data_IF_599529924152
#
_entry.id   IF_599529924152
#
_cell.length_a   1.000
_cell.length_b   1.000
_cell.length_c   1.000
_cell.angle_alpha   90.00
_cell.angle_beta   90.00
_cell.angle_gamma   90.00
#
_symmetry.space_group_name_H-M   'P 1'
#
loop_
_entity.id
_entity.type
_entity.pdbx_description
1 polymer ?
#
# COMPACT_ATOMS: atom_id res chain seq x y z
N UNK A 1 -2.46 -24.98 10.63
CA UNK A 1 -2.76 -23.79 10.73
C UNK A 1 -4.07 -24.27 11.07
N UNK A 2 -5.14 -23.58 12.35
CA UNK A 2 -6.60 -24.04 12.28
C UNK A 2 -7.33 -23.51 11.99
N UNK A 3 -7.45 -22.40 10.97
CA UNK A 3 -8.32 -21.46 10.50
C UNK A 3 -9.17 -21.79 9.28
N UNK A 4 -10.16 -22.44 9.46
CA UNK A 4 -10.98 -23.13 8.60
C UNK A 4 -11.85 -22.09 8.09
N UNK A 5 -12.06 -20.43 8.05
CA UNK A 5 -13.05 -19.57 7.36
C UNK A 5 -12.28 -18.35 7.17
N UNK A 6 -12.34 -17.84 6.36
CA UNK A 6 -11.74 -16.15 6.30
C UNK A 6 -12.85 -15.19 5.63
N UNK A 7 -12.50 -14.22 5.94
CA UNK A 7 -13.47 -12.87 5.63
C UNK A 7 -12.86 -11.82 4.92
N UNK A 8 -13.54 -12.26 3.47
CA UNK A 8 -12.99 -11.07 2.90
C UNK A 8 -13.67 -9.75 2.90
N UNK A 9 -12.71 -9.29 3.19
CA UNK A 9 -13.05 -7.42 3.88
C UNK A 9 -12.84 -6.59 2.48
N UNK A 10 -13.27 -5.68 1.93
CA UNK A 10 -12.93 -4.51 1.57
C UNK A 10 -14.27 -3.47 0.79
N UNK A 11 -15.10 -2.80 1.81
CA UNK A 11 -15.72 -2.12 1.02
C UNK A 11 -15.39 -1.51 -0.20
N UNK A 12 -14.32 -0.36 -0.49
CA UNK A 12 -14.28 0.20 -1.85
C UNK A 12 -13.77 -0.81 -2.92
N UNK A 13 -13.51 -2.08 -2.73
CA UNK A 13 -13.31 -2.17 -3.64
C UNK A 13 -14.58 -2.60 -5.00
N UNK A 14 -14.20 -2.34 -6.48
CA UNK A 14 -14.94 -2.58 -7.23
C UNK A 14 -15.71 -4.47 -7.21
N UNK A 15 -16.73 -4.61 -7.93
CA UNK A 15 -17.29 -5.86 -7.73
C UNK A 15 -16.69 -6.94 -8.65
N UNK A 16 -15.93 -6.23 -9.86
CA UNK A 16 -14.89 -7.48 -10.68
C UNK A 16 -13.71 -7.94 -9.31
N UNK A 17 -13.25 -6.96 -8.88
CA UNK A 17 -11.78 -7.68 -8.11
C UNK A 17 -12.45 -8.47 -6.75
N UNK A 18 -13.55 -7.88 -6.30
CA UNK A 18 -14.15 -8.76 -5.05
C UNK A 18 -14.54 -10.44 -5.63
N UNK A 19 -15.25 -10.00 -7.02
CA UNK A 19 -15.18 -11.89 -7.45
C UNK A 19 -14.37 -12.59 -7.70
N UNK A 20 -12.85 -11.83 -8.10
CA UNK A 20 -11.73 -12.37 -8.70
C UNK A 20 -11.58 -12.85 -7.64
N UNK A 21 -11.48 -11.90 -6.14
CA UNK A 21 -10.88 -12.80 -5.12
C UNK A 21 -11.70 -13.65 -4.39
N UNK A 22 -12.78 -13.71 -4.69
CA UNK A 22 -13.53 -15.06 -3.68
C UNK A 22 -13.55 -15.98 -4.12
N UNK A 23 -13.29 -15.91 -5.98
CA UNK A 23 -13.24 -17.08 -6.75
C UNK A 23 -11.58 -17.83 -6.81
N UNK A 24 -10.65 -16.94 -6.56
CA UNK A 24 -9.11 -17.39 -6.37
C UNK A 24 -8.93 -18.16 -4.79
N UNK A 25 -10.03 -18.04 -3.60
CA UNK A 25 -9.91 -18.31 -2.79
C UNK A 25 -10.93 -19.31 -2.28
N UNK A 26 -11.72 -19.23 -3.03
CA UNK A 26 -12.50 -20.94 -3.40
C UNK A 26 -11.85 -21.97 -3.71
N UNK A 27 -11.65 -21.56 -4.90
CA UNK A 27 -10.81 -22.43 -5.73
C UNK A 27 -9.11 -22.84 -5.28
N UNK A 28 -8.46 -22.01 -4.41
CA UNK A 28 -6.84 -22.15 -3.37
C UNK A 28 -6.07 -22.01 -5.14
N UNK A 29 -6.09 -21.36 -6.20
CA UNK A 29 -5.99 -21.35 -7.01
C UNK A 29 -6.01 -19.96 -7.64
N UNK A 30 -4.68 -19.27 -8.65
CA UNK A 30 -4.96 -18.23 -8.64
C UNK A 30 -3.82 -18.04 -9.82
N UNK A 31 -4.12 -17.59 -11.04
CA UNK A 31 -3.11 -17.52 -12.21
C UNK A 31 -3.13 -15.98 -12.38
N UNK A 32 -1.95 -15.20 -12.41
CA UNK A 32 -2.15 -13.57 -12.35
C UNK A 32 -0.85 -13.22 -11.17
N UNK A 33 -1.54 -11.71 -11.44
CA UNK A 33 -0.26 -10.79 -10.27
C UNK A 33 -1.30 -10.46 -8.95
N UNK A 34 0.06 -11.67 -8.46
CA UNK A 34 -0.93 -11.92 -6.64
C UNK A 34 -1.03 -10.47 -6.28
N UNK A 35 -0.31 -9.47 -6.27
CA UNK A 35 -0.97 -7.80 -6.39
C UNK A 35 -2.34 -7.59 -6.23
N UNK A 36 -2.93 -8.10 -7.44
CA UNK A 36 -4.57 -7.99 -7.26
C UNK A 36 -5.62 -8.69 -6.24
N UNK A 37 -4.95 -9.58 -5.71
CA UNK A 37 -5.47 -10.73 -4.52
C UNK A 37 -4.88 -9.83 -3.21
N UNK A 38 -4.14 -8.45 -2.89
CA UNK A 38 -3.81 -8.17 -2.00
C UNK A 38 -3.47 -6.61 -1.65
N UNK A 39 -3.54 -6.21 -3.05
CA UNK A 39 -3.68 -4.85 -3.00
C UNK A 39 -4.46 -4.06 -2.51
N UNK A 40 -5.03 -3.54 -1.78
CA UNK A 40 -5.96 -2.55 -1.15
C UNK A 40 -6.57 -1.69 -2.33
N UNK A 41 -7.88 -1.51 -2.49
CA UNK A 41 -8.41 -0.51 -3.22
C UNK A 41 -8.99 0.82 -2.33
N UNK A 42 -8.13 1.68 -2.70
CA UNK A 42 -8.66 2.80 -2.06
C UNK A 42 -9.89 3.39 -2.21
N UNK A 43 -10.75 4.32 -0.88
CA UNK A 43 -12.00 4.79 -1.35
C UNK A 43 -12.06 5.91 -2.61
N UNK A 44 -12.47 4.78 -3.11
CA UNK A 44 -13.21 5.34 -4.24
C UNK A 44 -14.79 6.24 -3.52
N UNK A 45 -14.15 7.63 -3.26
CA UNK A 45 -15.63 8.82 -3.57
C UNK A 45 -16.79 7.81 -4.06
N UNK A 46 -17.77 8.13 -3.43
CA UNK A 46 -19.06 7.45 -3.49
C UNK A 46 -19.43 8.59 -4.42
N UNK A 47 -19.50 8.61 -5.75
CA UNK A 47 -20.42 9.94 -6.63
C UNK A 47 -21.00 10.49 -6.50
N UNK A 48 -22.22 9.90 -5.48
CA UNK A 48 -22.89 10.27 -5.04
C UNK A 48 -23.87 10.88 -3.49
N UNK A 49 -22.69 10.86 -2.92
CA UNK A 49 -23.37 11.77 -1.61
C UNK A 49 -22.64 13.02 -1.81
N UNK A 50 -23.45 14.17 -1.51
CA UNK A 50 -23.71 15.31 -1.66
C UNK A 50 -22.09 16.03 -1.40
N UNK A 51 -21.74 16.79 -2.18
CA UNK A 51 -20.43 17.26 -1.86
C UNK A 51 -19.96 18.54 -1.52
N UNK A 52 -21.68 18.59 -0.48
CA UNK A 52 -21.24 20.17 0.11
C UNK A 52 -20.96 19.94 1.56
N UNK A 53 -21.52 18.83 2.16
CA UNK A 53 -21.46 18.97 3.41
C UNK A 53 -20.04 18.03 3.76
N UNK A 54 -18.95 17.16 2.99
CA UNK A 54 -18.14 16.57 3.47
C UNK A 54 -16.85 17.46 3.02
N UNK A 55 -16.99 18.21 2.05
CA UNK A 55 -15.71 18.78 1.01
C UNK A 55 -15.93 20.13 1.77
N UNK A 56 -16.90 20.78 2.63
CA UNK A 56 -16.75 21.96 3.99
C UNK A 56 -16.16 21.75 4.92
N UNK A 57 -16.42 20.62 5.30
CA UNK A 57 -15.60 20.25 6.95
C UNK A 57 -14.24 19.85 6.32
N UNK A 58 -13.68 19.13 5.42
CA UNK A 58 -12.44 19.13 4.92
C UNK A 58 -12.03 20.24 4.21
N UNK A 59 -12.18 21.00 3.98
CA UNK A 59 -11.81 22.64 3.23
C UNK A 59 -11.35 23.44 4.87
N UNK A 60 -12.32 23.32 6.02
CA UNK A 60 -12.46 23.77 7.34
C UNK A 60 -11.22 23.70 7.94
N UNK A 61 -10.14 22.32 7.59
CA UNK A 61 -8.95 22.26 8.27
C UNK A 61 -7.98 22.44 7.31
N UNK A 62 -8.37 22.47 6.15
CA UNK A 62 -7.31 22.77 4.82
C UNK A 62 -7.29 24.26 4.78
N UNK A 63 -7.92 24.95 5.54
CA UNK A 63 -7.96 26.74 5.37
C UNK A 63 -6.96 26.89 6.67
N UNK A 64 -6.66 26.07 7.18
CA UNK A 64 -5.67 26.80 8.76
C UNK A 64 -4.19 26.89 7.75
N UNK A 65 -3.76 28.12 7.05
CA UNK A 65 -2.65 27.59 6.26
C UNK A 65 -1.61 27.44 7.07
N UNK A 66 -1.86 28.05 8.32
CA UNK A 66 -0.25 27.53 9.64
C UNK A 66 -0.29 26.32 9.55
N UNK A 67 -0.47 25.41 9.52
CA UNK A 67 -0.94 24.26 10.06
C UNK A 67 -0.31 22.89 9.06
N UNK A 68 -0.76 23.25 7.60
CA UNK A 68 -0.22 22.52 6.78
C UNK A 68 -0.05 22.80 5.14
N UNK A 69 1.36 22.88 5.31
CA UNK A 69 1.81 23.60 3.37
C UNK A 69 0.81 22.74 2.36
N UNK A 70 0.20 23.17 1.55
CA UNK A 70 -0.34 22.50 1.00
C UNK A 70 0.55 21.74 -0.46
N UNK A 71 1.41 22.45 -0.78
CA UNK A 71 2.49 21.46 -1.62
C UNK A 71 3.44 20.35 -1.35
N UNK A 72 3.33 20.60 0.11
CA UNK A 72 3.48 19.22 0.68
C UNK A 72 3.20 18.33 0.92
N UNK A 73 1.52 18.26 1.11
CA UNK A 73 0.44 17.51 1.20
C UNK A 73 0.32 17.15 -0.21
N UNK A 74 0.09 17.89 -1.16
CA UNK A 74 -0.01 17.30 -2.22
C UNK A 74 1.32 16.13 -2.86
N UNK A 75 2.48 16.44 -1.96
CA UNK A 75 3.68 15.27 -2.32
C UNK A 75 3.05 14.46 -1.50
N UNK A 76 2.36 14.34 -0.64
CA UNK A 76 1.66 13.25 0.30
C UNK A 76 0.89 12.33 -0.31
N UNK A 77 -0.08 13.12 -1.14
CA UNK A 77 -1.30 12.23 -1.94
C UNK A 77 -0.72 12.16 -3.05
N UNK A 78 0.42 12.41 -3.65
CA UNK A 78 1.22 11.69 -4.41
C UNK A 78 1.81 10.42 -4.05
N UNK A 79 2.38 10.11 -3.00
CA UNK A 79 2.88 9.30 -2.82
C UNK A 79 1.83 8.36 -2.08
N UNK A 80 0.74 8.65 -1.66
CA UNK A 80 -0.33 7.55 -1.33
C UNK A 80 -0.93 7.14 -2.74
N UNK A 81 -0.74 7.62 -4.15
CA UNK A 81 -1.52 7.51 -5.26
C UNK A 81 -0.65 6.27 -5.87
N UNK A 82 0.72 6.25 -5.61
CA UNK A 82 1.91 5.65 -6.52
C UNK A 82 1.99 4.60 -5.62
N UNK A 83 1.53 4.69 -4.58
CA UNK A 83 1.65 3.33 -3.70
C UNK A 83 0.43 2.49 -4.00
N UNK A 84 -0.22 2.67 -4.46
CA UNK A 84 -1.69 2.15 -4.94
C UNK A 84 -2.76 2.39 -3.86
N UNK A 85 -2.69 3.34 -2.77
CA UNK A 85 -3.34 3.47 -1.59
C UNK A 85 -4.79 3.98 -1.95
N UNK A 86 -4.85 5.30 -3.05
CA UNK A 86 -6.24 6.00 -3.61
C UNK A 86 -6.68 5.31 -4.50
N UNK A 87 -6.17 4.49 -5.54
CA UNK A 87 -6.57 3.84 -7.12
C UNK A 87 -5.29 2.67 -6.70
N UNK A 88 -5.85 1.75 -7.51
CA UNK A 88 -4.80 0.35 -8.36
C UNK A 88 -3.95 0.65 -9.13
N UNK A 89 -2.52 0.50 -9.05
CA UNK A 89 -1.34 0.88 -9.90
C UNK A 89 -1.73 0.69 -11.24
N UNK A 90 -1.51 1.87 -11.62
CA UNK A 90 -1.69 1.48 -13.28
C UNK A 90 -0.65 0.95 -13.91
N UNK A 91 -0.28 0.02 -15.10
CA UNK A 91 0.75 -0.52 -15.62
C UNK A 91 1.50 -1.23 -14.83
N UNK A 92 0.67 -1.67 -13.99
CA UNK A 92 1.15 -2.67 -13.67
C UNK A 92 2.78 -2.66 -13.17
N UNK A 93 3.53 -2.01 -12.36
CA UNK A 93 4.48 -1.44 -12.29
C UNK A 93 5.32 -2.60 -11.38
N UNK A 94 4.31 -3.26 -10.51
CA UNK A 94 4.95 -4.52 -9.73
C UNK A 94 4.07 -5.80 -10.17
N UNK A 95 4.57 -6.58 -10.00
CA UNK A 95 4.29 -8.60 -10.21
C UNK A 95 4.82 -9.37 -9.24
N UNK A 96 4.08 -9.77 -8.77
CA UNK A 96 4.22 -11.33 -7.90
C UNK A 96 4.03 -12.26 -8.21
N UNK A 97 4.66 -13.48 -8.73
CA UNK A 97 4.70 -14.48 -9.59
C UNK A 97 3.96 -15.46 -8.17
N UNK A 98 2.40 -15.85 -8.56
CA UNK A 98 2.28 -16.79 -7.15
C UNK A 98 2.88 -17.96 -7.47
N UNK A 99 3.02 -18.77 -8.41
CA UNK A 99 3.64 -19.98 -8.92
C UNK A 99 5.15 -20.02 -8.04
N UNK A 100 5.52 -19.01 -7.50
CA UNK A 100 6.73 -18.46 -7.40
C UNK A 100 6.80 -18.83 -5.95
N UNK A 101 5.86 -18.72 -5.34
CA UNK A 101 5.55 -18.59 -3.83
C UNK A 101 5.35 -20.21 -3.31
N UNK A 102 5.21 -21.21 -3.69
CA UNK A 102 5.56 -22.62 -3.11
C UNK A 102 6.01 -22.82 -2.29
N UNK A 103 5.80 -23.34 -1.07
CA UNK A 103 6.12 -23.63 0.31
C UNK A 103 6.68 -22.14 1.25
N UNK A 104 6.41 -21.30 0.58
CA UNK A 104 6.83 -19.84 1.57
C UNK A 104 5.71 -19.99 3.00
N UNK A 105 4.97 -20.38 2.79
CA UNK A 105 3.91 -20.44 4.34
C UNK A 105 4.10 -21.43 4.98
N UNK A 106 4.38 -22.69 4.44
CA UNK A 106 4.73 -24.04 5.26
C UNK A 106 6.39 -23.90 6.11
N UNK A 107 6.98 -23.00 5.55
CA UNK A 107 8.35 -22.78 6.17
C UNK A 107 8.39 -21.85 6.93
N UNK A 108 7.44 -21.26 7.66
CA UNK A 108 7.46 -20.75 8.56
C UNK A 108 6.99 -21.52 9.87
N UNK A 109 6.84 -22.75 9.90
CA UNK A 109 6.22 -23.63 10.78
C UNK A 109 7.68 -23.48 11.86
N UNK A 110 8.83 -23.96 11.25
CA UNK A 110 9.81 -24.07 11.56
C UNK A 110 11.01 -23.11 11.84
N UNK A 111 10.54 -21.84 12.30
CA UNK A 111 11.04 -20.56 11.97
C UNK A 111 10.32 -19.43 13.19
N UNK A 112 11.34 -19.62 14.27
CA UNK A 112 10.33 -18.38 15.08
C UNK A 112 11.09 -16.75 14.28
N UNK A 113 10.15 -16.16 13.83
CA UNK A 113 10.61 -14.71 13.22
C UNK A 113 10.78 -13.95 14.27
N UNK A 114 10.19 -13.78 15.50
CA UNK A 114 10.61 -13.15 16.71
C UNK A 114 11.96 -12.96 17.44
N UNK A 115 12.69 -14.05 17.38
CA UNK A 115 14.23 -14.02 17.79
C UNK A 115 14.83 -14.50 16.30
N UNK A 116 14.91 -14.28 15.46
CA UNK A 116 15.41 -14.52 14.45
C UNK A 116 15.72 -13.24 13.53
N UNK A 117 17.15 -12.45 13.31
CA UNK A 117 17.46 -11.25 12.83
C UNK A 117 16.80 -11.69 11.29
N UNK A 118 16.11 -10.99 10.56
CA UNK A 118 15.65 -11.08 9.70
C UNK A 118 17.08 -10.95 8.00
N UNK A 119 18.01 -10.16 8.42
CA UNK A 119 19.21 -10.47 7.88
C UNK A 119 20.33 -11.16 7.91
N UNK A 120 19.86 -12.08 8.48
CA UNK A 120 20.71 -13.10 8.54
C UNK A 120 20.06 -14.90 8.05
N UNK A 121 18.52 -14.27 8.44
CA UNK A 121 17.45 -15.17 8.15
C UNK A 121 17.28 -15.69 6.66
N UNK A 122 17.54 -14.30 6.07
CA UNK A 122 17.08 -14.17 4.40
C UNK A 122 16.00 -15.29 3.86
N UNK A 123 15.06 -15.54 4.56
CA UNK A 123 13.84 -16.61 4.06
C UNK A 123 12.78 -15.82 3.00
N UNK A 124 12.39 -14.27 3.68
CA UNK A 124 11.82 -13.61 2.92
C UNK A 124 12.31 -13.06 1.68
N UNK A 125 13.33 -12.71 1.67
CA UNK A 125 14.25 -12.39 0.92
C UNK A 125 14.39 -12.89 -0.56
N UNK A 126 14.93 -14.22 -0.14
CA UNK A 126 15.03 -15.22 -0.91
C UNK A 126 14.06 -15.47 -1.74
N UNK A 127 12.63 -15.67 -1.34
CA UNK A 127 11.39 -15.89 -1.76
C UNK A 127 10.91 -14.29 -2.98
N UNK A 128 11.32 -13.02 -2.15
CA UNK A 128 10.98 -11.90 -2.79
C UNK A 128 11.64 -11.47 -3.99
N UNK A 129 13.09 -11.99 -4.11
CA UNK A 129 13.74 -12.47 -5.07
C UNK A 129 13.58 -13.36 -6.19
N UNK A 130 12.75 -14.23 -6.14
CA UNK A 130 12.40 -14.89 -7.07
C UNK A 130 11.10 -14.67 -7.81
N UNK A 131 10.17 -14.26 -7.06
CA UNK A 131 9.03 -14.00 -7.22
C UNK A 131 8.08 -12.48 -7.70
N UNK A 132 9.07 -11.52 -6.82
CA UNK A 132 8.93 -9.91 -7.16
C UNK A 132 9.53 -9.54 -8.15
N UNK A 133 8.90 -8.92 -9.09
CA UNK A 133 9.51 -8.06 -10.34
C UNK A 133 8.91 -6.56 -10.36
N UNK A 134 9.64 -5.80 -9.87
CA UNK A 134 9.48 -4.20 -9.96
C UNK A 134 10.24 -3.50 -11.34
N UNK A 135 9.54 -2.53 -12.02
CA UNK A 135 10.06 -1.96 -12.63
C UNK A 135 10.89 -0.57 -12.09
N UNK A 136 11.78 -0.67 -12.24
CA UNK A 136 13.21 -0.09 -11.81
C UNK A 136 12.73 1.60 -11.67
N UNK A 137 12.52 2.01 -12.96
CA UNK A 137 12.05 3.42 -12.81
C UNK A 137 11.23 3.65 -11.85
N UNK A 138 9.85 2.87 -11.84
CA UNK A 138 9.06 3.32 -10.48
C UNK A 138 9.37 2.96 -9.57
N UNK A 139 10.12 1.91 -9.16
CA UNK A 139 11.29 2.24 -7.91
C UNK A 139 11.86 3.21 -7.32
N UNK A 140 13.01 3.76 -8.18
CA UNK A 140 13.69 4.55 -8.04
C UNK A 140 12.74 6.03 -7.88
N UNK A 141 11.54 6.71 -8.76
CA UNK A 141 10.86 7.52 -8.09
C UNK A 141 10.05 7.49 -7.06
N UNK A 142 9.81 6.27 -6.48
CA UNK A 142 8.79 6.35 -5.62
C UNK A 142 9.60 6.02 -4.04
N UNK A 143 11.13 5.66 -4.25
CA UNK A 143 11.92 6.30 -3.32
C UNK A 143 12.26 7.53 -2.95
N UNK A 144 12.44 8.54 -4.24
CA UNK A 144 12.46 9.55 -4.09
C UNK A 144 11.82 10.45 -3.27
N UNK A 145 10.23 9.67 -3.43
CA UNK A 145 9.16 10.70 -3.35
C UNK A 145 9.16 10.33 -1.67
N UNK A 146 9.42 9.16 -1.44
CA UNK A 146 9.30 8.65 -0.18
C UNK A 146 10.63 9.26 1.01
N UNK A 147 11.51 9.46 0.43
CA UNK A 147 12.73 9.85 1.24
C UNK A 147 12.45 11.94 1.24
N UNK A 148 11.40 12.22 -0.02
CA UNK A 148 11.16 13.54 0.65
C UNK A 148 10.21 13.94 1.33
N UNK A 149 9.02 13.36 1.47
CA UNK A 149 7.98 13.50 2.32
C UNK A 149 7.85 13.02 3.10
N UNK A 150 9.40 12.08 3.61
CA UNK A 150 9.67 11.80 5.22
C UNK A 150 10.28 13.08 5.61
N UNK A 151 10.79 13.37 4.95
CA UNK A 151 11.93 14.00 4.86
C UNK A 151 11.36 15.67 5.82
N UNK A 152 10.39 15.96 4.60
CA UNK A 152 9.20 17.20 4.83
C UNK A 152 8.66 16.85 6.41
N UNK A 153 8.17 15.58 6.69
CA UNK A 153 7.38 15.25 8.23
C UNK A 153 8.35 15.64 9.07
N UNK A 154 9.32 14.88 9.32
CA UNK A 154 10.70 14.77 9.97
C UNK A 154 11.04 16.13 10.30
N UNK A 155 11.43 17.34 9.44
CA UNK A 155 11.89 18.53 9.89
C UNK A 155 10.92 19.26 10.26
N UNK A 156 9.88 18.88 9.86
CA UNK A 156 8.50 19.45 10.48
C UNK A 156 7.54 20.89 9.59
N UNK A 157 8.67 20.91 8.18
CA UNK A 157 8.55 21.73 6.78
C UNK A 157 6.81 21.25 6.56
N UNK A 158 6.17 20.47 6.73
CA UNK A 158 5.09 19.61 6.48
C UNK A 158 4.26 20.17 6.89
N UNK A 159 4.27 20.68 8.44
CA UNK A 159 3.40 21.17 9.47
C UNK A 159 3.85 22.83 9.79
N UNK A 160 4.72 23.29 8.47
CA UNK A 160 4.72 24.92 9.16
C UNK A 160 5.43 24.50 10.68
N UNK A 161 6.11 24.03 11.17
CA UNK A 161 6.60 24.37 12.27
C UNK A 161 7.85 24.30 12.30
N UNK A 162 8.65 25.42 12.39
CA UNK A 162 9.33 25.73 12.47
C UNK A 162 10.42 24.75 13.77
N UNK A 163 11.09 24.25 13.31
CA UNK A 163 12.00 23.36 14.64
C UNK A 163 13.48 24.39 14.51
N UNK A 164 13.39 25.17 15.36
CA UNK A 164 14.77 25.56 16.06
C UNK A 164 15.25 24.31 16.51
N UNK A 165 16.05 23.64 16.20
CA UNK A 165 16.66 22.90 16.36
C UNK A 165 18.69 23.70 16.92
N UNK A 166 18.44 24.04 18.23
CA UNK A 166 19.58 23.93 18.86
C UNK A 166 20.72 23.19 18.59
#
# INVERSE_FOLDING_TARGET
MGYDSFKVLERGAPTPALTRRVKAYSEGRYEGNFLDLIQPFGYKEKSNTSLSEGLFNKWKYLFRPRMVRLSKFMKLKELATRRGMLAPLEGQPVHIDNSKLTGFIPGFKDRDCRSTDCSTCGWCASYAKKAVKIDDTYRTELIKLYEDVFGDMYSGEMWGIKTDRK
#
